data_IF_052503718879
#
_entry.id   IF_052503718879
#
_cell.length_a   1.000
_cell.length_b   1.000
_cell.length_c   1.000
_cell.angle_alpha   90.00
_cell.angle_beta   90.00
_cell.angle_gamma   90.00
#
_symmetry.space_group_name_H-M   'P 1'
#
loop_
_entity.id
_entity.type
_entity.pdbx_description
1 polymer ?
#
# COMPACT_ATOMS: atom_id res chain seq x y z
N UNK A 1 11.90 -16.03 -16.61
CA UNK A 1 10.56 -16.59 -16.16
C UNK A 1 10.87 -17.71 -16.75
N UNK A 2 10.70 -18.89 -15.78
CA UNK A 2 10.59 -20.58 -16.12
C UNK A 2 9.57 -20.93 -16.54
N UNK A 3 9.25 -21.29 -17.95
CA UNK A 3 8.01 -21.99 -18.54
C UNK A 3 8.22 -23.21 -18.27
N UNK A 4 7.02 -23.91 -17.49
CA UNK A 4 6.90 -25.40 -17.22
C UNK A 4 5.65 -26.01 -18.18
N UNK A 5 6.65 -27.31 -18.74
CA UNK A 5 5.89 -27.84 -19.56
C UNK A 5 4.04 -27.77 -20.09
N UNK A 6 3.84 -28.16 -18.57
CA UNK A 6 2.24 -28.68 -18.61
C UNK A 6 1.78 -27.01 -18.59
N UNK A 7 0.56 -26.79 -19.39
CA UNK A 7 -0.34 -25.56 -19.50
C UNK A 7 -1.68 -26.02 -19.00
N UNK A 8 -1.62 -24.88 -17.95
CA UNK A 8 -3.27 -24.83 -17.41
C UNK A 8 -3.83 -23.44 -17.86
N UNK A 9 -5.41 -23.81 -18.36
CA UNK A 9 -6.18 -22.54 -18.34
C UNK A 9 -7.16 -22.35 -16.81
N UNK A 10 -7.35 -20.95 -16.58
CA UNK A 10 -8.08 -20.90 -15.59
C UNK A 10 -9.27 -20.16 -16.69
N UNK A 11 -10.39 -20.60 -16.82
CA UNK A 11 -10.99 -19.61 -17.82
C UNK A 11 -12.55 -19.25 -16.98
N UNK A 12 -13.13 -18.07 -16.85
CA UNK A 12 -14.74 -17.99 -16.58
C UNK A 12 -15.08 -17.85 -17.88
N UNK A 13 -17.02 -18.12 -17.07
CA UNK A 13 -17.89 -17.44 -18.14
C UNK A 13 -17.61 -16.25 -19.77
N UNK A 14 -18.31 -17.01 -20.67
CA UNK A 14 -17.83 -15.64 -21.67
C UNK A 14 -18.66 -15.26 -21.54
N UNK A 15 -19.35 -14.21 -21.18
CA UNK A 15 -20.21 -13.28 -21.66
C UNK A 15 -19.86 -12.41 -22.79
N UNK A 16 -21.89 -12.07 -23.15
CA UNK A 16 -22.00 -11.13 -24.87
C UNK A 16 -20.70 -11.54 -25.96
N UNK A 17 -20.90 -12.95 -25.86
CA UNK A 17 -20.32 -13.59 -27.11
C UNK A 17 -21.25 -13.64 -28.49
N UNK A 18 -22.95 -13.38 -27.97
CA UNK A 18 -23.90 -13.25 -29.44
C UNK A 18 -24.05 -14.62 -29.68
N UNK A 19 -23.37 -15.66 -29.34
CA UNK A 19 -23.36 -17.16 -29.54
C UNK A 19 -24.26 -18.04 -28.61
N UNK A 20 -24.67 -18.97 -29.03
CA UNK A 20 -25.50 -19.96 -27.81
C UNK A 20 -24.39 -20.78 -26.98
N UNK A 21 -24.47 -21.34 -26.06
CA UNK A 21 -23.37 -22.30 -25.23
C UNK A 21 -23.03 -22.72 -25.65
N UNK A 22 -23.69 -24.29 -26.29
CA UNK A 22 -22.81 -25.10 -26.47
C UNK A 22 -21.98 -25.02 -28.01
N UNK A 23 -22.71 -23.76 -28.81
CA UNK A 23 -21.63 -23.56 -29.63
C UNK A 23 -20.43 -22.95 -29.39
N UNK A 24 -20.86 -21.74 -28.76
CA UNK A 24 -19.46 -21.23 -27.86
C UNK A 24 -18.30 -22.52 -27.37
N UNK A 25 -18.91 -22.97 -26.64
CA UNK A 25 -18.35 -24.00 -25.54
C UNK A 25 -17.24 -24.66 -26.39
N UNK A 26 -18.20 -25.62 -27.26
CA UNK A 26 -17.61 -26.25 -28.64
C UNK A 26 -16.43 -25.53 -28.96
N UNK A 27 -16.59 -24.44 -29.15
CA UNK A 27 -14.96 -23.78 -30.40
C UNK A 27 -14.14 -23.43 -29.21
N UNK A 28 -14.59 -22.73 -27.75
CA UNK A 28 -13.50 -22.94 -26.80
C UNK A 28 -12.55 -24.27 -27.00
N UNK A 29 -13.59 -25.47 -26.54
CA UNK A 29 -12.46 -26.64 -26.28
C UNK A 29 -11.93 -27.37 -27.45
N UNK A 30 -12.02 -27.10 -28.67
CA UNK A 30 -11.20 -27.40 -29.71
C UNK A 30 -10.00 -26.16 -29.59
N UNK A 31 -10.03 -25.13 -29.26
CA UNK A 31 -9.20 -23.64 -29.48
C UNK A 31 -8.21 -24.06 -28.56
N UNK A 32 -8.81 -24.66 -27.08
CA UNK A 32 -8.05 -24.67 -26.24
C UNK A 32 -6.80 -26.12 -25.98
N UNK A 33 -7.54 -27.23 -26.99
CA UNK A 33 -7.20 -28.38 -26.70
C UNK A 33 -6.12 -28.04 -28.32
N UNK A 34 -6.27 -27.41 -29.50
CA UNK A 34 -4.91 -26.83 -30.21
C UNK A 34 -4.13 -25.92 -29.51
N UNK A 35 -4.21 -25.16 -28.46
CA UNK A 35 -3.23 -24.73 -28.01
C UNK A 35 -1.78 -25.31 -26.94
N UNK A 36 -2.84 -27.20 -26.85
CA UNK A 36 -1.62 -27.79 -26.06
C UNK A 36 -1.80 -27.71 -24.11
N UNK A 37 -3.13 -26.81 -24.22
CA UNK A 37 -3.26 -27.01 -22.40
C UNK A 37 -3.54 -28.43 -21.99
N UNK A 38 -3.33 -28.57 -21.32
CA UNK A 38 -3.46 -30.06 -20.61
C UNK A 38 -4.28 -29.68 -19.45
N UNK A 39 -4.72 -28.59 -18.42
CA UNK A 39 -5.63 -28.41 -17.77
C UNK A 39 -6.32 -27.50 -17.90
N UNK A 40 -7.51 -27.69 -17.46
CA UNK A 40 -8.65 -26.47 -17.28
C UNK A 40 -9.14 -26.41 -15.93
N UNK A 41 -9.52 -25.17 -15.74
CA UNK A 41 -10.12 -24.89 -14.02
C UNK A 41 -11.12 -23.74 -14.96
N UNK A 42 -12.45 -24.40 -15.36
CA UNK A 42 -13.56 -23.80 -15.19
C UNK A 42 -14.10 -22.65 -14.07
N UNK A 43 -14.50 -21.52 -14.76
CA UNK A 43 -15.03 -21.09 -12.92
C UNK A 43 -16.10 -20.10 -13.52
N UNK A 44 -17.65 -20.36 -13.16
CA UNK A 44 -18.72 -19.70 -13.74
C UNK A 44 -19.74 -20.81 -13.75
N UNK A 45 -21.06 -20.78 -13.97
CA UNK A 45 -22.37 -21.78 -13.97
C UNK A 45 -22.24 -21.60 -15.57
N UNK A 46 -22.32 -21.25 -16.16
CA UNK A 46 -22.38 -21.26 -17.82
C UNK A 46 -21.68 -22.73 -18.55
N UNK A 47 -20.10 -22.33 -17.99
CA UNK A 47 -18.60 -22.95 -18.26
C UNK A 47 -19.01 -24.74 -17.51
N UNK A 48 -19.26 -24.23 -15.90
CA UNK A 48 -19.66 -25.44 -15.68
C UNK A 48 -20.67 -26.53 -16.31
N UNK A 49 -21.96 -25.79 -15.99
CA UNK A 49 -22.59 -26.72 -17.11
C UNK A 49 -21.79 -27.38 -18.31
N UNK A 50 -21.45 -26.80 -19.16
CA UNK A 50 -21.02 -27.34 -20.32
C UNK A 50 -19.41 -28.03 -20.23
N UNK A 51 -19.08 -28.81 -19.17
CA UNK A 51 -18.22 -29.51 -18.93
C UNK A 51 -17.44 -30.40 -19.60
N UNK A 52 -18.45 -31.11 -20.11
CA UNK A 52 -18.51 -32.35 -21.26
C UNK A 52 -17.79 -32.41 -22.43
N UNK A 53 -17.64 -31.04 -22.88
CA UNK A 53 -17.32 -30.56 -23.91
C UNK A 53 -15.69 -30.55 -23.93
N UNK A 54 -15.22 -30.42 -22.84
CA UNK A 54 -13.63 -30.69 -22.54
C UNK A 54 -13.65 -31.80 -22.30
N UNK A 55 -13.96 -32.83 -22.69
CA UNK A 55 -13.12 -34.37 -22.81
C UNK A 55 -11.81 -34.25 -23.58
N UNK A 56 -11.29 -34.86 -22.36
CA UNK A 56 -9.83 -35.18 -23.18
C UNK A 56 -8.48 -34.31 -22.20
N UNK A 57 -9.26 -33.36 -21.32
CA UNK A 57 -8.82 -32.32 -20.48
C UNK A 57 -8.65 -32.49 -19.27
N UNK A 58 -7.57 -32.57 -18.49
CA UNK A 58 -7.84 -32.51 -16.92
C UNK A 58 -8.25 -31.36 -16.54
N UNK A 59 -9.74 -31.35 -15.35
CA UNK A 59 -10.57 -30.65 -15.89
C UNK A 59 -10.94 -30.54 -14.18
N UNK A 60 -11.36 -29.55 -13.49
CA UNK A 60 -12.17 -28.87 -12.35
C UNK A 60 -12.81 -27.89 -12.80
N UNK A 61 -14.01 -27.46 -11.93
CA UNK A 61 -14.97 -26.64 -12.10
C UNK A 61 -15.82 -25.76 -10.83
N UNK A 62 -15.83 -24.70 -11.16
CA UNK A 62 -16.32 -24.03 -9.92
C UNK A 62 -17.21 -23.33 -10.15
N UNK A 63 -18.55 -22.91 -9.10
CA UNK A 63 -19.56 -21.97 -9.59
C UNK A 63 -19.23 -20.56 -9.71
N UNK A 64 -18.18 -20.15 -8.83
CA UNK A 64 -17.71 -18.96 -8.55
C UNK A 64 -16.27 -18.41 -8.01
N UNK A 65 -15.43 -17.74 -8.27
CA UNK A 65 -14.62 -17.58 -7.87
C UNK A 65 -14.04 -17.85 -6.34
N UNK A 66 -15.68 -17.47 -5.66
CA UNK A 66 -15.44 -18.10 -4.47
C UNK A 66 -15.10 -18.83 -3.64
N UNK A 67 -16.21 -19.98 -4.31
CA UNK A 67 -15.60 -20.93 -4.09
C UNK A 67 -14.37 -22.19 -4.76
N UNK A 68 -13.84 -21.43 -5.69
CA UNK A 68 -12.55 -22.06 -6.32
C UNK A 68 -11.36 -21.38 -5.16
N UNK A 69 -11.63 -20.39 -4.25
CA UNK A 69 -10.67 -19.75 -3.15
C UNK A 69 -10.97 -20.63 -2.35
N UNK A 70 -12.42 -21.04 -1.94
CA UNK A 70 -12.78 -21.96 -0.64
C UNK A 70 -11.45 -23.15 -0.70
N UNK A 71 -11.70 -23.73 -1.89
CA UNK A 71 -11.31 -25.29 -2.15
C UNK A 71 -9.57 -24.76 -2.57
N UNK A 72 -8.89 -23.62 -2.40
CA UNK A 72 -7.82 -23.27 -3.15
C UNK A 72 -6.66 -24.09 -2.02
N UNK A 73 -5.46 -24.90 -2.55
CA UNK A 73 -4.65 -25.20 -1.14
C UNK A 73 -3.71 -25.17 -2.00
N UNK A 74 -2.28 -24.78 -1.36
CA UNK A 74 -0.64 -25.26 -1.43
C UNK A 74 -0.52 -26.01 -2.04
N UNK A 75 -0.38 -26.35 -3.39
CA UNK A 75 -0.14 -27.87 -4.06
C UNK A 75 -1.42 -27.96 -4.93
N UNK A 76 -2.31 -27.40 -5.07
CA UNK A 76 -3.59 -27.05 -6.27
C UNK A 76 -2.70 -26.82 -7.00
N UNK A 77 -2.00 -26.45 -7.81
CA UNK A 77 -1.37 -26.52 -8.81
C UNK A 77 0.26 -26.58 -8.37
N UNK A 78 1.43 -27.59 -9.52
CA UNK A 78 2.61 -27.87 -9.32
C UNK A 78 3.60 -28.19 -10.93
N UNK A 79 3.96 -26.90 -11.35
CA UNK A 79 4.93 -26.98 -12.04
C UNK A 79 4.30 -26.98 -13.11
N UNK A 80 3.29 -25.72 -13.59
CA UNK A 80 2.34 -25.81 -14.36
C UNK A 80 2.43 -24.21 -15.11
N UNK A 81 2.73 -23.66 -15.90
CA UNK A 81 2.27 -22.49 -16.96
C UNK A 81 0.95 -22.15 -16.77
N UNK A 82 0.27 -21.78 -15.77
CA UNK A 82 -0.81 -20.58 -15.53
C UNK A 82 -1.74 -19.79 -16.69
N UNK A 83 -2.22 -19.95 -17.48
CA UNK A 83 -3.34 -18.45 -17.84
C UNK A 83 -4.31 -18.38 -16.97
N UNK A 84 -4.65 -17.18 -16.96
CA UNK A 84 -5.56 -16.57 -16.29
C UNK A 84 -6.63 -15.86 -17.82
N UNK A 85 -8.15 -16.11 -17.77
CA UNK A 85 -8.81 -15.62 -18.72
C UNK A 85 -9.90 -15.59 -18.31
N UNK A 86 -10.76 -14.44 -17.57
CA UNK A 86 -11.87 -14.24 -17.09
C UNK A 86 -12.27 -12.65 -17.19
N UNK A 87 -13.92 -12.74 -17.46
CA UNK A 87 -14.93 -11.62 -17.29
C UNK A 87 -14.44 -10.85 -16.03
N UNK A 88 -14.48 -9.75 -16.06
CA UNK A 88 -14.56 -8.63 -14.62
C UNK A 88 -14.99 -9.02 -13.75
N UNK A 89 -15.76 -9.54 -13.79
CA UNK A 89 -17.00 -9.52 -13.28
C UNK A 89 -16.93 -10.77 -11.82
N UNK A 90 -16.16 -11.41 -12.39
CA UNK A 90 -15.40 -12.80 -11.76
C UNK A 90 -14.07 -12.55 -11.11
N UNK A 91 -13.64 -11.51 -10.66
CA UNK A 91 -12.79 -10.73 -10.00
C UNK A 91 -10.97 -11.60 -9.46
N UNK A 92 -10.61 -12.30 -10.93
CA UNK A 92 -9.55 -13.00 -11.52
C UNK A 92 -8.90 -12.40 -10.96
N UNK A 93 -8.29 -10.98 -9.86
CA UNK A 93 -7.30 -10.75 -9.33
C UNK A 93 -6.97 -11.48 -7.60
N UNK A 94 -8.10 -11.92 -7.49
CA UNK A 94 -8.14 -12.59 -5.62
C UNK A 94 -7.64 -13.87 -6.34
N UNK A 95 -7.91 -14.39 -7.45
CA UNK A 95 -7.45 -15.81 -7.94
C UNK A 95 -4.99 -15.75 -8.16
N UNK A 96 -5.69 -14.88 -9.17
CA UNK A 96 -3.93 -14.22 -9.49
C UNK A 96 -3.22 -14.01 -7.94
N UNK A 97 -3.25 -13.00 -7.31
CA UNK A 97 -2.72 -12.92 -6.17
C UNK A 97 -2.78 -14.32 -4.87
N UNK A 98 -4.04 -15.31 -5.01
CA UNK A 98 -3.38 -16.39 -4.35
C UNK A 98 -2.27 -17.59 -4.91
N UNK A 99 -2.39 -17.60 -6.25
CA UNK A 99 -1.32 -18.64 -7.13
C UNK A 99 -0.09 -17.77 -7.54
N UNK A 100 -0.04 -16.30 -7.47
CA UNK A 100 1.13 -15.55 -7.69
C UNK A 100 2.42 -16.77 -6.75
N UNK A 101 3.13 -17.18 -7.27
CA UNK A 101 4.44 -17.58 -6.44
C UNK A 101 5.40 -16.54 -6.34
N UNK A 102 5.60 -15.89 -5.39
CA UNK A 102 6.82 -15.02 -4.92
C UNK A 102 8.01 -15.94 -5.22
N UNK A 103 8.71 -15.63 -6.37
CA UNK A 103 9.94 -16.30 -6.10
C UNK A 103 11.06 -15.47 -5.80
N UNK A 104 10.74 -14.46 -4.95
CA UNK A 104 11.47 -13.78 -3.93
C UNK A 104 10.70 -12.74 -3.68
N UNK A 105 10.61 -12.93 -2.37
CA UNK A 105 9.81 -12.23 -1.48
C UNK A 105 11.32 -11.19 -0.32
N UNK A 106 11.19 -10.01 -0.52
CA UNK A 106 12.24 -9.33 0.25
C UNK A 106 11.47 -8.87 1.10
N UNK A 107 11.37 -9.20 2.25
CA UNK A 107 11.08 -8.93 3.48
C UNK A 107 12.10 -7.81 4.28
N UNK A 108 11.59 -6.71 4.95
CA UNK A 108 12.18 -5.81 5.83
C UNK A 108 11.53 -6.37 7.06
N UNK A 109 12.74 -6.98 8.24
CA UNK A 109 12.03 -6.92 9.11
C UNK A 109 12.37 -5.77 9.68
N UNK A 110 11.47 -5.34 10.88
CA UNK A 110 11.89 -4.38 11.91
C UNK A 110 11.55 -4.58 13.20
N UNK A 111 12.61 -4.93 14.20
CA UNK A 111 12.97 -5.13 14.99
C UNK A 111 12.44 -3.55 15.92
N UNK A 112 11.30 -3.85 16.32
CA UNK A 112 11.00 -2.23 17.60
C UNK A 112 11.30 -2.28 18.69
N UNK A 113 12.04 -3.88 19.48
CA UNK A 113 12.68 -3.72 20.81
C UNK A 113 13.81 -3.19 20.26
N UNK A 114 14.60 -3.13 19.74
CA UNK A 114 15.93 -2.89 18.88
C UNK A 114 16.01 -1.45 18.58
N UNK A 115 14.49 -0.40 18.10
CA UNK A 115 14.80 0.50 17.64
C UNK A 115 14.70 0.98 19.61
N UNK A 116 13.68 1.24 20.36
CA UNK A 116 13.70 0.98 21.51
C UNK A 116 15.31 1.20 22.12
N UNK A 117 15.83 -0.04 22.33
CA UNK A 117 17.07 0.33 22.94
C UNK A 117 17.64 1.43 22.17
N UNK A 118 17.94 1.18 20.92
CA UNK A 118 18.54 2.11 20.15
C UNK A 118 18.41 4.36 20.93
N UNK A 119 16.89 4.25 20.53
CA UNK A 119 16.41 5.37 21.41
C UNK A 119 16.95 5.56 22.88
N UNK A 120 16.81 4.55 23.44
CA UNK A 120 17.18 4.54 25.29
C UNK A 120 18.95 4.64 25.58
N UNK A 121 19.59 4.19 24.15
CA UNK A 121 20.94 4.19 24.78
C UNK A 121 21.64 5.93 23.83
N UNK A 122 21.18 6.25 23.04
CA UNK A 122 21.39 7.79 22.78
C UNK A 122 20.19 8.97 23.86
N UNK A 123 19.45 8.57 24.35
CA UNK A 123 18.81 9.14 25.51
C UNK A 123 20.22 9.41 26.64
N UNK A 124 20.21 8.58 26.91
CA UNK A 124 21.60 7.76 28.12
C UNK A 124 22.29 8.67 28.25
N UNK A 125 23.22 9.28 26.95
CA UNK A 125 24.57 9.94 26.27
C UNK A 125 23.58 11.05 26.00
N UNK A 126 22.86 11.95 26.33
CA UNK A 126 21.94 13.38 26.34
C UNK A 126 22.26 14.29 27.98
N UNK A 127 22.64 15.28 27.79
CA UNK A 127 23.00 16.40 29.07
C UNK A 127 21.26 15.95 29.63
N UNK A 128 21.19 16.02 30.70
CA UNK A 128 19.62 16.48 31.38
C UNK A 128 18.62 17.37 30.73
N UNK A 129 17.36 17.43 30.61
CA UNK A 129 16.79 18.04 29.41
C UNK A 129 16.76 18.26 28.47
N UNK A 130 17.99 17.86 27.96
CA UNK A 130 17.82 17.88 26.13
C UNK A 130 16.71 17.11 25.60
N UNK A 131 16.17 17.87 24.87
CA UNK A 131 15.25 17.11 23.96
C UNK A 131 15.45 16.36 22.35
N UNK A 132 14.68 15.45 22.43
CA UNK A 132 14.74 14.76 21.43
C UNK A 132 13.66 14.68 19.81
N UNK A 133 14.48 14.92 19.05
CA UNK A 133 13.43 14.83 17.79
C UNK A 133 13.85 13.77 16.73
N UNK A 134 12.61 12.57 16.62
CA UNK A 134 12.63 11.70 15.88
C UNK A 134 12.23 12.23 14.22
N UNK A 135 13.41 11.75 13.12
CA UNK A 135 12.61 11.96 11.64
C UNK A 135 11.93 10.63 11.59
N UNK A 136 10.55 10.84 10.84
CA UNK A 136 9.89 9.60 11.02
C UNK A 136 9.30 9.89 9.13
N UNK A 137 9.81 10.52 8.19
CA UNK A 137 9.82 11.03 6.97
C UNK A 137 9.54 9.63 6.07
N UNK A 138 8.93 9.57 5.27
CA UNK A 138 9.12 8.50 3.96
C UNK A 138 8.83 7.25 4.46
N UNK A 139 7.43 7.20 5.13
CA UNK A 139 7.09 6.10 6.04
C UNK A 139 7.89 5.62 7.22
N UNK A 140 8.39 6.56 7.35
CA UNK A 140 10.21 6.31 8.16
C UNK A 140 10.94 5.26 8.09
N UNK A 141 10.68 5.48 7.03
CA UNK A 141 11.97 4.70 5.84
C UNK A 141 11.50 3.85 5.25
N UNK A 142 10.14 3.34 5.26
CA UNK A 142 9.57 2.01 4.89
C UNK A 142 9.09 1.08 5.51
N UNK A 143 9.63 1.65 7.17
CA UNK A 143 9.24 0.44 8.04
C UNK A 143 7.99 1.09 8.99
N UNK A 144 6.92 1.46 8.11
CA UNK A 144 5.77 2.02 8.65
C UNK A 144 5.71 2.99 9.16
N UNK A 145 4.92 4.60 9.39
CA UNK A 145 5.23 5.63 9.89
C UNK A 145 4.51 5.23 11.24
N UNK A 146 3.20 4.81 10.90
CA UNK A 146 2.31 4.79 12.40
C UNK A 146 2.86 4.10 13.30
N UNK A 147 3.60 2.82 13.06
CA UNK A 147 4.08 2.04 14.06
C UNK A 147 4.69 2.61 14.80
N UNK A 148 5.81 3.33 13.89
CA UNK A 148 7.81 3.87 14.64
C UNK A 148 6.92 5.10 15.32
N UNK A 149 5.99 5.76 14.91
CA UNK A 149 5.93 7.02 15.42
C UNK A 149 5.33 6.87 16.95
N UNK A 150 4.12 5.83 16.77
CA UNK A 150 3.87 5.61 18.16
C UNK A 150 4.46 4.61 19.15
N UNK A 151 5.35 4.15 18.91
CA UNK A 151 6.39 3.90 19.80
C UNK A 151 7.34 5.00 20.34
N UNK A 152 7.91 5.62 19.26
CA UNK A 152 8.23 6.80 20.16
C UNK A 152 7.47 8.08 20.60
N UNK A 153 6.33 7.64 20.55
CA UNK A 153 5.25 8.60 20.99
C UNK A 153 5.21 7.66 22.88
N UNK A 154 5.05 6.62 22.68
CA UNK A 154 5.15 5.93 24.11
C UNK A 154 6.17 6.07 25.10
N UNK A 155 7.71 6.02 24.28
CA UNK A 155 8.16 6.81 24.45
C UNK A 155 9.20 7.70 24.97
N UNK A 156 8.39 9.14 24.61
CA UNK A 156 8.89 9.78 25.47
C UNK A 156 9.50 11.02 24.57
N UNK A 157 9.57 10.78 23.15
CA UNK A 157 10.16 11.56 22.10
C UNK A 157 9.57 13.39 22.65
N UNK A 158 10.43 13.88 22.10
CA UNK A 158 9.73 15.39 22.31
C UNK A 158 8.95 15.83 20.81
N UNK A 159 9.58 15.40 19.64
CA UNK A 159 9.06 16.00 18.52
C UNK A 159 9.48 14.75 17.75
N UNK A 160 8.62 14.41 16.90
CA UNK A 160 8.50 14.34 15.63
C UNK A 160 8.69 15.23 14.52
N UNK A 161 9.42 14.52 12.96
CA UNK A 161 10.30 15.11 11.93
C UNK A 161 9.69 14.59 10.95
N UNK A 162 8.74 15.07 9.87
CA UNK A 162 8.59 14.79 8.29
C UNK A 162 9.29 15.89 7.31
N UNK A 163 9.07 14.52 5.83
CA UNK A 163 9.60 16.02 4.91
C UNK A 163 8.35 16.79 4.24
N UNK A 164 7.27 16.14 4.30
CA UNK A 164 5.82 16.60 3.68
C UNK A 164 4.79 17.25 4.60
N UNK A 165 3.90 18.16 4.62
CA UNK A 165 2.74 18.14 5.47
C UNK A 165 1.43 16.75 4.81
N UNK A 166 1.33 15.90 3.73
CA UNK A 166 0.17 14.89 4.18
C UNK A 166 1.02 13.67 4.85
N UNK A 167 2.06 13.90 4.83
CA UNK A 167 3.23 12.84 6.07
C UNK A 167 2.49 13.17 7.45
N UNK A 168 2.69 14.25 7.79
CA UNK A 168 2.42 15.16 8.99
C UNK A 168 0.81 14.79 9.84
N UNK A 169 -0.44 14.75 8.47
CA UNK A 169 -1.76 14.84 8.43
C UNK A 169 -1.97 12.91 8.77
N UNK A 170 -1.38 12.38 7.87
CA UNK A 170 -1.31 10.94 8.46
C UNK A 170 -1.28 10.28 9.56
N UNK A 171 0.12 11.10 10.31
CA UNK A 171 0.32 10.59 12.07
C UNK A 171 -0.88 11.10 12.67
N UNK A 172 -1.38 12.75 12.05
CA UNK A 172 -2.27 13.28 13.22
C UNK A 172 -3.97 12.44 13.40
N UNK A 173 -4.13 11.41 11.74
CA UNK A 173 -5.12 11.07 11.90
C UNK A 173 -5.39 9.44 12.39
N UNK A 174 -3.95 9.06 12.46
CA UNK A 174 -3.58 8.33 13.14
C UNK A 174 -3.54 8.19 15.00
N UNK A 175 -3.72 9.43 15.60
CA UNK A 175 -3.54 9.74 16.38
C UNK A 175 -2.24 9.96 17.40
N UNK A 176 -1.33 10.82 16.56
CA UNK A 176 -0.51 11.06 16.96
C UNK A 176 -0.28 12.48 17.47
N UNK A 177 0.06 12.61 18.84
CA UNK A 177 0.05 14.26 19.53
C UNK A 177 1.03 14.88 19.53
N UNK A 178 2.33 14.49 19.17
CA UNK A 178 3.24 15.28 19.51
C UNK A 178 3.36 16.14 18.43
N UNK A 179 4.46 16.88 19.01
CA UNK A 179 4.26 18.18 17.59
C UNK A 179 5.34 17.29 16.72
N UNK A 180 4.99 17.78 15.62
CA UNK A 180 5.40 17.04 14.16
C UNK A 180 5.71 18.51 13.14
N UNK A 181 7.28 18.79 13.22
CA UNK A 181 7.47 19.36 12.28
C UNK A 181 8.15 18.79 10.81
N UNK A 182 7.38 20.22 9.82
CA UNK A 182 7.34 19.83 8.19
C UNK A 182 8.87 20.32 7.82
N UNK A 183 9.34 19.76 7.43
CA UNK A 183 10.73 20.57 6.63
C UNK A 183 10.99 20.74 5.38
N UNK A 184 9.54 20.59 4.77
CA UNK A 184 9.20 21.22 3.31
C UNK A 184 8.17 21.24 3.01
N UNK A 185 7.20 22.73 3.61
CA UNK A 185 6.17 23.16 3.81
C UNK A 185 6.23 23.52 2.29
N UNK A 186 4.75 23.39 1.92
CA UNK A 186 4.55 24.06 0.37
C UNK A 186 3.32 25.20 0.43
N UNK A 187 3.34 26.05 -0.23
CA UNK A 187 2.15 26.66 -0.02
C UNK A 187 0.56 26.30 0.10
N UNK A 188 0.59 25.50 -0.94
CA UNK A 188 -0.70 24.70 -0.94
C UNK A 188 -1.01 23.74 0.08
N UNK A 189 -0.44 23.77 0.70
CA UNK A 189 -0.25 22.80 2.40
C UNK A 189 -0.48 23.45 3.45
N UNK A 190 -0.78 24.76 3.43
CA UNK A 190 -0.55 26.08 4.82
C UNK A 190 -1.48 25.78 5.78
N UNK A 191 -2.57 25.83 4.69
CA UNK A 191 -4.33 25.98 5.44
C UNK A 191 -4.38 24.22 6.41
N UNK A 192 -3.58 22.75 5.54
CA UNK A 192 -4.30 21.79 5.87
C UNK A 192 -3.05 21.68 7.75
N UNK A 193 -2.11 22.28 6.84
CA UNK A 193 -0.84 22.52 8.34
C UNK A 193 -1.43 23.46 9.78
N UNK A 194 -1.99 24.78 9.39
CA UNK A 194 -2.47 25.23 10.49
C UNK A 194 -3.57 24.39 11.28
N UNK A 195 -4.81 23.47 10.33
CA UNK A 195 -5.32 23.02 10.73
C UNK A 195 -4.77 21.84 11.68
N UNK A 196 -3.94 21.00 11.02
CA UNK A 196 -3.64 19.84 12.03
C UNK A 196 -2.22 20.25 13.13
N UNK A 197 -2.22 21.43 13.10
CA UNK A 197 -1.33 22.20 13.79
C UNK A 197 0.21 21.12 13.56
N UNK A 198 0.19 21.38 12.81
CA UNK A 198 2.09 21.02 12.03
C UNK A 198 2.89 22.45 11.59
N UNK A 199 4.57 22.07 12.66
CA UNK A 199 5.06 22.91 12.45
C UNK A 199 5.74 23.22 11.03
N UNK A 200 5.56 24.37 10.82
CA UNK A 200 6.84 24.50 9.20
C UNK A 200 8.17 24.84 9.65
N UNK A 201 9.40 24.20 8.73
CA UNK A 201 10.44 24.97 8.69
C UNK A 201 10.63 25.96 8.15
N UNK A 202 11.25 27.21 8.64
CA UNK A 202 10.97 28.29 7.90
C UNK A 202 12.90 28.34 7.36
N UNK A 203 12.98 28.56 6.19
CA UNK A 203 14.08 28.90 5.52
C UNK A 203 14.15 30.26 4.47
N UNK A 204 13.11 31.31 4.62
CA UNK A 204 13.33 32.36 3.71
C UNK A 204 12.07 33.17 3.81
N UNK A 205 12.63 34.97 4.17
CA UNK A 205 11.90 35.78 4.49
C UNK A 205 10.05 35.26 3.62
N UNK A 206 10.31 35.06 2.10
CA UNK A 206 8.70 34.68 1.67
C UNK A 206 8.39 33.79 2.13
N UNK A 207 8.57 32.72 2.53
CA UNK A 207 8.23 31.49 3.29
C UNK A 207 7.25 32.14 4.69
N UNK A 208 7.97 32.57 5.63
CA UNK A 208 7.37 33.22 6.55
C UNK A 208 6.19 34.43 6.10
N UNK A 209 6.50 35.05 5.12
CA UNK A 209 5.20 35.88 4.98
C UNK A 209 4.02 35.29 4.38
N UNK A 210 4.52 34.22 3.76
CA UNK A 210 3.54 33.47 2.82
C UNK A 210 2.63 32.35 3.83
N UNK A 211 3.33 32.02 4.81
CA UNK A 211 2.82 30.67 5.92
C UNK A 211 1.96 32.32 6.69
N UNK A 212 2.90 32.97 7.21
CA UNK A 212 2.26 33.65 8.18
C UNK A 212 0.62 34.48 7.44
N UNK A 213 0.53 35.24 6.25
CA UNK A 213 -0.91 35.62 5.51
C UNK A 213 -1.62 34.44 5.48
N UNK A 214 -1.13 32.53 5.64
CA UNK A 214 -2.24 31.77 5.61
C UNK A 214 -2.92 31.69 6.78
N UNK A 215 -1.99 31.77 7.82
CA UNK A 215 -2.40 31.55 9.36
C UNK A 215 -3.16 32.93 9.93
N UNK A 216 -3.05 34.09 8.98
CA UNK A 216 -3.99 35.40 9.54
C UNK A 216 -5.17 34.94 8.95
N UNK A 217 -5.31 34.45 7.48
CA UNK A 217 -6.85 34.31 6.84
C UNK A 217 -7.40 33.13 7.68
N UNK A 218 -6.36 32.48 7.82
CA UNK A 218 -7.34 30.72 8.87
C UNK A 218 -7.83 31.19 10.09
N UNK A 219 -7.11 32.17 10.72
CA UNK A 219 -8.09 32.78 11.84
C UNK A 219 -8.80 33.40 11.90
N UNK A 220 -9.07 34.21 10.86
CA UNK A 220 -10.53 34.90 10.70
C UNK A 220 -11.39 34.27 11.03
N UNK A 221 -11.45 32.94 10.05
CA UNK A 221 -12.44 31.96 9.78
C UNK A 221 -12.45 30.77 11.05
N UNK A 222 -11.45 30.94 11.94
CA UNK A 222 -11.65 29.82 13.35
C UNK A 222 -10.45 30.64 14.29
N UNK A 223 -11.31 31.56 14.99
CA UNK A 223 -10.66 32.45 16.20
C UNK A 223 -10.41 31.86 17.10
N UNK A 224 -10.75 30.16 17.70
CA UNK A 224 -10.55 29.40 18.57
C UNK A 224 -8.92 28.39 18.39
N UNK A 225 -8.57 28.77 16.96
CA UNK A 225 -7.52 28.05 16.65
C UNK A 225 -6.32 28.88 17.39
N UNK A 226 -5.33 27.70 18.17
CA UNK A 226 -4.22 28.03 18.90
C UNK A 226 -3.02 29.09 17.31
N UNK A 227 -2.27 29.59 18.15
CA UNK A 227 -0.90 29.68 17.13
C UNK A 227 -0.52 28.89 16.54
N UNK A 228 0.16 28.52 15.55
CA UNK A 228 1.33 27.57 15.40
C UNK A 228 2.32 27.95 15.33
N UNK A 229 3.60 26.81 16.07
CA UNK A 229 4.58 27.13 16.34
C UNK A 229 5.77 27.31 15.00
N UNK A 230 6.84 27.82 14.59
CA UNK A 230 7.59 27.93 13.35
C UNK A 230 8.51 27.64 13.61
N UNK A 231 9.74 26.37 13.17
CA UNK A 231 11.36 26.42 13.11
C UNK A 231 12.11 27.09 12.39
N UNK A 232 12.93 27.94 12.88
CA UNK A 232 13.69 29.00 12.18
C UNK A 232 14.58 28.21 11.42
N UNK A 233 14.76 28.00 10.33
CA UNK A 233 16.62 26.99 9.69
C UNK A 233 17.32 28.19 9.22
N UNK A 234 18.63 28.19 9.45
CA UNK A 234 19.46 29.06 9.33
C UNK A 234 20.61 27.75 8.73
N UNK A 235 21.07 28.13 7.17
CA UNK A 235 22.10 27.28 6.54
C UNK A 235 23.69 27.84 6.86
N UNK A 236 24.16 26.66 7.97
CA UNK A 236 25.31 26.74 8.30
C UNK A 236 26.45 25.83 7.82
N UNK A 237 26.41 25.35 6.08
CA UNK A 237 27.11 25.24 5.73
C UNK A 237 26.86 23.93 4.73
N UNK A 238 25.89 23.49 4.55
CA UNK A 238 24.88 22.53 4.27
C UNK A 238 24.55 22.97 2.66
N UNK A 239 24.06 24.00 2.41
CA UNK A 239 23.62 24.43 1.31
C UNK A 239 22.64 23.41 0.42
N UNK A 240 21.87 23.14 1.36
CA UNK A 240 20.52 22.39 1.22
C UNK A 240 19.38 22.73 0.22
N UNK A 241 19.57 24.18 0.91
CA UNK A 241 18.12 25.35 0.85
C UNK A 241 18.44 26.39 0.50
#
# INVERSE_FOLDING_TARGET
>A
QQQYPKRTLILSDILQSGKNENELYAEVAQLVKGKGVQRLVGIGESISRMKDVFGGLEKTFFPSTAEFLANYHTGFFHNETILLKGARVFGFEAISKVIQQKAHETVLEIDLNALVHNLNYIKSRLNPGTKVMAMVKAFSYGSGSFEIANILQFHRVDYLAVAYADEGIELRKAGITLPVMVMNPEEQSYDAMIRYQLEPEIFSFRILQLFDDAAKRFRVRHPEQAPVPVHIKFDTGMHRL
#
